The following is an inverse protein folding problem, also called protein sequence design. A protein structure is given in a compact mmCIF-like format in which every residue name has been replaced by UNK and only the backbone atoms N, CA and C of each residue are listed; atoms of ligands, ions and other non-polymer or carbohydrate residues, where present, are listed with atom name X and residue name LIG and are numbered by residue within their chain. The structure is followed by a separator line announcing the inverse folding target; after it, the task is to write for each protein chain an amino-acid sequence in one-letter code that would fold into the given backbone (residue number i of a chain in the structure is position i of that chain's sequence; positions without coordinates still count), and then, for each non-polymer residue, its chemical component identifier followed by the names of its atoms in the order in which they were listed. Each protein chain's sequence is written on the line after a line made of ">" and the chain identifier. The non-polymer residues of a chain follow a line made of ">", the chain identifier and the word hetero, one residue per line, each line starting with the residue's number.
data_IF_635877988207
#
_entry.id   IF_635877988207
#
_cell.length_a   1.000
_cell.length_b   1.000
_cell.length_c   1.000
_cell.angle_alpha   90.00
_cell.angle_beta   90.00
_cell.angle_gamma   90.00
#
_symmetry.space_group_name_H-M   'P 1'
#
loop_
_entity.id
_entity.type
_entity.pdbx_description
1 polymer ?
#
# COMPACT_ATOMS: atom_id res chain seq x y z
N UNK A 1 0.73 -1.60 3.01
CA UNK A 1 0.94 -2.44 4.80
C UNK A 1 0.77 -0.97 5.41
N UNK A 2 1.53 0.08 5.33
CA UNK A 2 1.47 1.35 6.23
C UNK A 2 0.29 1.69 6.50
N UNK A 3 -0.94 2.11 5.72
CA UNK A 3 -2.51 2.34 5.66
C UNK A 3 -2.66 1.33 6.81
N UNK A 4 -3.15 0.17 6.57
CA UNK A 4 -3.26 -1.46 7.53
C UNK A 4 -2.84 -0.95 9.00
N UNK A 5 -1.59 -0.74 9.40
CA UNK A 5 -1.05 -0.69 10.33
C UNK A 5 -1.35 1.29 11.11
N UNK A 6 -1.98 1.50 10.00
CA UNK A 6 -2.17 3.47 10.99
C UNK A 6 -3.18 3.51 12.03
N UNK A 7 -4.07 2.74 12.41
CA UNK A 7 -4.88 2.45 13.29
C UNK A 7 -3.94 2.10 14.63
N UNK A 8 -4.62 2.68 15.72
CA UNK A 8 -3.83 2.28 17.38
C UNK A 8 -3.72 1.10 17.33
N UNK A 9 -5.42 0.26 17.23
CA UNK A 9 -5.39 -1.05 17.65
C UNK A 9 -4.68 -2.16 16.66
N UNK A 10 -4.19 -1.84 15.84
CA UNK A 10 -3.22 -2.67 14.50
C UNK A 10 -1.68 -2.27 14.73
N UNK A 11 -1.13 -1.70 15.98
CA UNK A 11 -0.06 -1.50 16.03
C UNK A 11 0.91 -2.59 15.49
N UNK A 12 -0.04 -4.04 15.89
CA UNK A 12 1.20 -5.38 15.37
C UNK A 12 1.42 -5.60 13.93
N UNK A 13 0.34 -4.89 12.56
CA UNK A 13 1.26 -4.84 12.24
C UNK A 13 2.10 -4.03 11.47
N UNK A 14 2.38 -3.14 12.07
CA UNK A 14 3.47 -2.05 12.13
C UNK A 14 4.53 -2.68 12.12
N UNK A 15 4.58 -3.58 13.28
CA UNK A 15 5.79 -4.59 14.21
C UNK A 15 5.79 -5.70 13.16
N UNK A 16 5.01 -6.38 12.23
CA UNK A 16 5.17 -6.87 11.72
C UNK A 16 5.88 -6.62 10.08
N UNK A 17 5.47 -5.70 9.42
CA UNK A 17 6.59 -5.30 9.00
C UNK A 17 8.00 -4.42 8.87
N UNK A 18 8.22 -4.40 10.87
CA UNK A 18 9.71 -3.73 11.05
C UNK A 18 10.19 -5.34 11.04
N UNK A 19 9.73 -6.30 11.48
CA UNK A 19 10.40 -7.96 11.50
C UNK A 19 10.62 -8.03 10.31
N UNK A 20 9.47 -8.26 9.04
CA UNK A 20 10.20 -8.47 7.93
C UNK A 20 11.17 -8.06 7.27
N UNK A 21 11.17 -6.44 7.08
CA UNK A 21 12.48 -6.35 6.83
C UNK A 21 13.68 -5.98 7.60
N UNK A 22 13.72 -6.65 8.94
CA UNK A 22 15.23 -7.24 9.33
C UNK A 22 15.13 -8.17 9.15
N UNK A 23 14.35 -9.53 8.65
CA UNK A 23 14.12 -10.97 7.97
C UNK A 23 15.00 -10.67 6.85
N UNK A 24 15.00 -9.67 6.09
CA UNK A 24 15.43 -9.50 4.58
C UNK A 24 16.28 -9.51 4.84
N UNK A 25 17.15 -8.76 5.63
CA UNK A 25 18.59 -8.12 5.89
C UNK A 25 19.26 -9.22 6.23
N UNK A 26 18.87 -10.29 6.86
CA UNK A 26 19.79 -11.30 7.26
C UNK A 26 20.01 -12.07 5.94
N UNK A 27 19.17 -12.63 5.21
CA UNK A 27 19.09 -13.30 4.12
C UNK A 27 19.71 -12.85 2.36
N UNK A 28 20.34 -13.57 1.95
CA UNK A 28 21.13 -13.27 0.75
C UNK A 28 20.29 -12.83 -0.38
N UNK A 29 19.47 -11.40 -0.23
CA UNK A 29 18.35 -10.98 -1.43
C UNK A 29 18.90 -9.78 -2.00
N UNK A 30 18.82 -10.10 -2.81
CA UNK A 30 19.13 -8.82 -4.09
C UNK A 30 17.71 -7.82 -3.88
N UNK A 31 18.07 -6.82 -3.13
CA UNK A 31 17.18 -5.76 -2.93
C UNK A 31 16.95 -4.70 -3.77
N UNK A 32 16.56 -4.24 -4.98
CA UNK A 32 16.60 -3.05 -5.57
C UNK A 32 14.92 -2.45 -4.91
N UNK A 33 15.66 -0.97 -4.49
CA UNK A 33 14.49 -0.30 -4.26
C UNK A 33 14.47 1.07 -5.15
N UNK A 34 13.32 1.32 -5.50
CA UNK A 34 12.68 2.47 -6.19
C UNK A 34 13.33 2.39 -7.77
N UNK A 35 13.13 1.08 -7.73
CA UNK A 35 13.31 0.66 -9.16
C UNK A 35 12.00 -0.18 -10.05
N UNK A 36 11.99 0.77 -11.49
CA UNK A 36 10.75 -0.11 -11.71
C UNK A 36 10.96 -1.09 -13.10
N UNK A 37 10.39 -2.61 -12.86
CA UNK A 37 11.12 -3.79 -13.39
C UNK A 37 9.91 -3.62 -14.38
N UNK A 38 11.04 -4.23 -15.79
CA UNK A 38 10.04 -4.09 -16.98
C UNK A 38 10.23 -6.16 -17.62
N UNK A 39 8.71 -6.18 -18.51
CA UNK A 39 9.07 -7.60 -18.96
C UNK A 39 10.86 -8.14 -19.63
N UNK A 40 11.55 -6.90 -20.19
CA UNK A 40 12.90 -7.09 -20.28
C UNK A 40 13.73 -7.60 -19.59
N UNK A 41 13.27 -6.98 -18.03
CA UNK A 41 14.61 -7.19 -17.20
C UNK A 41 14.01 -8.92 -16.63
N UNK A 42 12.69 -8.86 -16.22
CA UNK A 42 12.58 -10.45 -16.03
C UNK A 42 12.90 -11.19 -17.10
N UNK A 43 12.93 -11.44 -18.20
CA UNK A 43 13.21 -11.93 -19.69
C UNK A 43 15.18 -12.16 -19.26
N UNK A 44 15.57 -10.96 -19.25
CA UNK A 44 17.09 -11.15 -18.28
C UNK A 44 17.80 -11.34 -17.66
N UNK A 45 16.98 -11.66 -16.69
CA UNK A 45 17.27 -12.24 -15.36
C UNK A 45 16.93 -13.82 -15.31
N UNK A 46 16.03 -14.45 -16.21
CA UNK A 46 15.71 -16.03 -16.50
C UNK A 46 15.44 -16.70 -14.99
N UNK A 47 14.56 -15.78 -14.26
CA UNK A 47 13.82 -16.70 -13.02
C UNK A 47 13.36 -17.51 -13.23
N UNK A 48 13.48 -19.10 -12.49
CA UNK A 48 12.67 -20.18 -12.13
C UNK A 48 11.27 -19.65 -11.69
N UNK A 49 10.81 -18.42 -10.91
CA UNK A 49 9.47 -18.19 -10.57
C UNK A 49 9.53 -16.57 -10.64
N UNK A 50 7.98 -16.00 -10.82
CA UNK A 50 7.88 -14.62 -10.62
C UNK A 50 6.97 -14.61 -9.67
N UNK A 51 6.59 -13.85 -8.26
CA UNK A 51 6.14 -13.52 -7.93
C UNK A 51 5.68 -12.24 -7.78
N UNK A 52 4.51 -11.67 -8.23
CA UNK A 52 3.90 -10.34 -8.23
C UNK A 52 3.04 -10.31 -7.03
N UNK A 53 3.75 -9.32 -6.21
CA UNK A 53 3.38 -8.48 -4.97
C UNK A 53 3.23 -7.25 -5.15
N UNK A 54 2.86 -6.17 -6.18
CA UNK A 54 2.75 -4.93 -6.42
C UNK A 54 1.79 -4.51 -5.56
N UNK A 55 0.56 -5.04 -4.87
CA UNK A 55 0.22 -4.54 -3.76
C UNK A 55 -1.72 -3.89 -4.45
N UNK A 56 -1.98 -3.04 -4.13
CA UNK A 56 -3.53 -2.15 -4.37
C UNK A 56 -3.55 -1.18 -4.81
N UNK A 57 -4.68 -0.70 -5.86
CA UNK A 57 -4.93 0.82 -6.02
C UNK A 57 -6.42 1.11 -5.50
N UNK A 58 -6.90 1.82 -4.51
CA UNK A 58 -8.09 1.86 -4.19
C UNK A 58 -9.11 2.20 -5.39
N UNK A 59 -10.09 1.31 -5.53
CA UNK A 59 -10.68 1.65 -6.78
C UNK A 59 -11.90 3.21 -6.00
N UNK A 60 -11.93 3.69 -6.91
CA UNK A 60 -12.90 5.30 -7.02
C UNK A 60 -14.21 4.61 -7.83
N UNK A 61 -15.53 4.56 -7.18
CA UNK A 61 -16.45 4.39 -8.05
C UNK A 61 -17.22 5.70 -8.86
N UNK A 62 -17.65 5.22 -10.16
CA UNK A 62 -17.88 6.42 -10.86
C UNK A 62 -18.95 6.74 -10.39
N UNK A 63 -19.54 7.45 -9.37
CA UNK A 63 -21.34 8.23 -9.08
C UNK A 63 -20.60 10.13 -8.91
N UNK A 64 -21.13 10.88 -9.92
CA UNK A 64 -21.31 12.19 -9.78
C UNK A 64 -20.73 12.41 -8.39
N UNK A 65 -19.90 13.46 -8.41
CA UNK A 65 -19.10 14.01 -7.26
C UNK A 65 -17.85 13.42 -6.33
N UNK A 66 -17.69 12.27 -7.03
CA UNK A 66 -16.35 11.79 -6.33
C UNK A 66 -15.19 12.53 -6.71
N UNK A 67 -14.91 13.10 -7.58
CA UNK A 67 -13.80 13.99 -8.06
C UNK A 67 -13.97 14.95 -7.31
N UNK A 68 -14.67 15.83 -6.33
CA UNK A 68 -15.19 16.72 -5.62
C UNK A 68 -13.65 16.81 -4.65
N UNK A 69 -13.02 18.05 -3.93
CA UNK A 69 -12.27 18.25 -3.36
C UNK A 69 -12.60 17.75 -1.84
N UNK A 70 -13.83 17.58 -1.54
CA UNK A 70 -13.98 17.17 0.31
C UNK A 70 -13.97 15.35 -0.08
N UNK A 71 -14.26 14.93 -1.05
CA UNK A 71 -13.98 13.44 -1.31
C UNK A 71 -12.39 13.05 -1.19
N UNK A 72 -12.13 11.82 -0.86
CA UNK A 72 -11.10 10.91 -0.20
C UNK A 72 -11.35 9.54 -0.46
N UNK A 73 -10.27 8.70 -0.91
CA UNK A 73 -10.28 7.32 -0.37
C UNK A 73 -10.05 7.13 1.35
N UNK A 74 -9.85 6.29 1.65
CA UNK A 74 -9.32 5.85 2.76
C UNK A 74 -8.26 6.26 3.19
N UNK A 75 -7.32 5.66 2.22
CA UNK A 75 -5.27 5.46 2.34
C UNK A 75 -5.33 7.12 2.82
N UNK A 76 -5.43 8.14 2.15
CA UNK A 76 -4.48 9.56 2.59
C UNK A 76 -4.99 9.87 3.92
N UNK A 77 -6.50 9.46 4.53
CA UNK A 77 -7.44 9.55 5.70
C UNK A 77 -6.03 8.85 6.51
N UNK A 78 -6.29 7.91 6.48
CA UNK A 78 -5.46 6.71 7.57
C UNK A 78 -3.77 6.93 7.59
N UNK A 79 -2.87 7.71 6.42
CA UNK A 79 -1.87 8.23 6.65
C UNK A 79 -1.83 9.82 7.31
N UNK A 80 -2.76 10.26 7.66
CA UNK A 80 -2.92 11.89 7.95
C UNK A 80 -2.33 12.68 6.92
N UNK A 81 -2.56 12.20 5.38
CA UNK A 81 -2.09 13.02 4.47
C UNK A 81 -3.12 13.96 3.86
N UNK A 82 -4.26 13.74 4.77
CA UNK A 82 -5.60 14.46 4.30
C UNK A 82 -6.45 13.97 5.34
N UNK A 83 -6.72 15.70 6.28
CA UNK A 83 -7.75 16.04 7.21
C UNK A 83 -9.36 15.57 6.78
N UNK A 84 -10.40 15.37 8.06
CA UNK A 84 -11.57 15.37 7.66
C UNK A 84 -12.13 15.98 8.69
N UNK A 85 -13.75 16.18 8.41
CA UNK A 85 -14.15 17.11 9.15
C UNK A 85 -15.20 16.29 9.84
N UNK A 86 -15.58 17.37 11.15
CA UNK A 86 -16.70 16.21 11.64
C UNK A 86 -17.54 15.34 11.61
N UNK A 87 -17.98 16.11 10.47
CA UNK A 87 -19.13 15.57 9.84
C UNK A 87 -18.45 14.20 8.78
N UNK A 88 -18.38 13.14 8.39
CA UNK A 88 -18.13 12.19 7.81
C UNK A 88 -19.08 11.26 7.28
N UNK A 89 -18.86 11.09 5.72
CA UNK A 89 -19.65 9.76 5.60
C UNK A 89 -19.05 9.00 4.82
N UNK A 90 -19.06 7.90 5.48
CA UNK A 90 -17.87 6.60 4.76
C UNK A 90 -18.99 5.89 3.94
N UNK A 91 -18.25 5.25 2.73
CA UNK A 91 -19.22 4.76 1.71
C UNK A 91 -18.09 3.52 1.27
N UNK A 92 -18.60 1.89 1.60
CA UNK A 92 -18.11 1.56 1.88
C UNK A 92 -17.47 0.56 2.96
N UNK A 93 -16.69 -0.16 2.97
CA UNK A 93 -16.57 -0.38 4.36
C UNK A 93 -16.41 -2.18 4.99
N UNK A 94 -16.88 -2.40 3.70
CA UNK A 94 -16.93 -4.88 3.71
C UNK A 94 -15.56 -4.83 3.15
#
# INVERSE_FOLDING_TARGET
>A
MAAAGAPRFKADVHDQVEYLKRQIAKYPVDLHLNTEITLEDVQRLHPDFVVVATGAKPVVIPVPGADKPHVSTAVPVLLKQKEVGQKVVVVGGG
#
